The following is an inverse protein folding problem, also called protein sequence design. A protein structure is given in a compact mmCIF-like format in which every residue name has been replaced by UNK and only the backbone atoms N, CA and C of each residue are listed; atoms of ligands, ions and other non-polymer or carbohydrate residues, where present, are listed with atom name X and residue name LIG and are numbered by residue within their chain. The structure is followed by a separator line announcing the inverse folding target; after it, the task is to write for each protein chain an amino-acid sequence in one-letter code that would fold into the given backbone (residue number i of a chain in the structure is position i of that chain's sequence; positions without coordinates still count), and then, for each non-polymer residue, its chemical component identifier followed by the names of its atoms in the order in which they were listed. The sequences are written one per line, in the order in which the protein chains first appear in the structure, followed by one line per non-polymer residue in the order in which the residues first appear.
data_IF_878844599856
#
_entry.id   IF_878844599856
#
_cell.length_a   1.000
_cell.length_b   1.000
_cell.length_c   1.000
_cell.angle_alpha   90.00
_cell.angle_beta   90.00
_cell.angle_gamma   90.00
#
_symmetry.space_group_name_H-M   'P 1'
#
loop_
_entity.id
_entity.type
_entity.pdbx_description
1 polymer ?
#
# COMPACT_ATOMS: atom_id res chain seq x y z
N UNK A 1 20.84 3.04 -7.72
CA UNK A 1 19.35 3.08 -7.94
C UNK A 1 18.34 2.56 -6.83
N UNK A 2 17.15 3.14 -7.17
CA UNK A 2 15.97 3.22 -6.32
C UNK A 2 15.41 1.36 -6.56
N UNK A 3 15.37 0.80 -5.26
CA UNK A 3 15.51 -0.77 -5.39
C UNK A 3 13.95 -1.15 -4.44
N UNK A 4 13.14 -0.34 -5.67
CA UNK A 4 11.59 -0.85 -4.99
C UNK A 4 11.07 -1.96 -4.67
N UNK A 5 11.52 -2.99 -6.01
CA UNK A 5 11.40 -4.36 -6.46
C UNK A 5 11.35 -5.20 -5.04
N UNK A 6 12.53 -5.03 -4.77
CA UNK A 6 13.16 -5.64 -3.54
C UNK A 6 12.41 -5.37 -2.17
N UNK A 7 12.30 -3.71 -1.85
CA UNK A 7 11.40 -2.83 -0.98
C UNK A 7 10.24 -4.41 -0.34
N UNK A 8 9.29 -4.22 -1.62
CA UNK A 8 8.06 -4.64 -1.68
C UNK A 8 8.12 -6.15 -1.41
N UNK A 9 8.93 -6.85 -1.67
CA UNK A 9 9.03 -7.83 -1.65
C UNK A 9 9.79 -8.26 -0.05
N UNK A 10 10.36 -7.38 0.32
CA UNK A 10 10.85 -7.55 2.08
C UNK A 10 9.54 -7.58 2.65
N UNK A 11 8.49 -6.46 2.43
CA UNK A 11 7.80 -6.36 3.69
C UNK A 11 6.48 -7.80 3.13
N UNK A 12 6.00 -7.88 2.05
CA UNK A 12 5.81 -9.18 1.98
C UNK A 12 6.27 -10.28 3.02
N UNK A 13 7.60 -10.34 2.74
CA UNK A 13 7.88 -11.58 3.87
C UNK A 13 7.96 -11.08 5.29
N UNK A 14 8.00 -10.19 5.63
CA UNK A 14 7.70 -9.31 7.45
C UNK A 14 5.88 -9.71 7.25
N UNK A 15 5.17 -10.14 6.96
CA UNK A 15 4.09 -10.84 6.96
C UNK A 15 2.84 -9.33 6.47
N UNK A 16 3.90 -8.10 6.07
CA UNK A 16 3.23 -7.00 5.77
C UNK A 16 1.97 -7.29 4.50
N UNK A 17 0.68 -7.22 4.42
CA UNK A 17 -0.30 -7.33 3.78
C UNK A 17 -1.31 -6.02 3.14
N UNK A 18 -0.57 -4.80 3.64
CA UNK A 18 -1.00 -3.42 3.30
C UNK A 18 -0.33 -2.58 3.15
N UNK A 19 0.10 -2.06 1.68
CA UNK A 19 0.29 -0.88 1.67
C UNK A 19 -0.24 0.93 2.00
N UNK A 20 0.27 1.43 2.35
CA UNK A 20 -0.30 2.82 2.16
C UNK A 20 0.44 3.58 1.60
N UNK A 21 0.04 4.39 0.53
CA UNK A 21 0.71 5.48 -0.72
C UNK A 21 0.44 7.09 0.00
N UNK A 22 0.91 7.51 0.67
CA UNK A 22 1.02 8.81 1.17
C UNK A 22 1.21 9.97 0.10
N UNK A 23 -0.09 10.85 -0.82
CA UNK A 23 0.25 12.10 -1.83
C UNK A 23 0.03 11.58 -2.92
N UNK A 24 -0.81 12.78 -3.71
CA UNK A 24 -1.40 12.63 -4.80
C UNK A 24 -1.08 11.28 -6.05
N UNK A 25 -2.11 11.03 -6.18
CA UNK A 25 -1.74 9.81 -7.39
C UNK A 25 -2.41 7.92 -6.78
N UNK A 26 -1.36 7.09 -7.05
CA UNK A 26 -1.69 5.64 -6.82
C UNK A 26 -0.31 4.98 -8.01
N UNK A 27 0.81 5.50 -7.61
CA UNK A 27 1.79 5.34 -8.24
C UNK A 27 2.29 4.05 -7.54
N UNK A 28 3.02 4.05 -6.51
CA UNK A 28 3.44 2.92 -5.86
C UNK A 28 2.66 2.10 -5.56
N UNK A 29 1.10 2.24 -5.77
CA UNK A 29 -0.10 1.34 -4.77
C UNK A 29 -0.22 1.04 -6.24
N UNK A 30 -0.13 1.24 -7.29
CA UNK A 30 -0.13 0.22 -8.55
C UNK A 30 0.82 -0.86 -9.14
N UNK A 31 2.21 -0.37 -8.95
CA UNK A 31 3.58 -1.02 -8.34
C UNK A 31 3.86 -1.86 -7.66
N UNK A 32 3.37 -1.55 -6.02
CA UNK A 32 2.77 -2.87 -5.38
C UNK A 32 2.14 -3.97 -5.63
N UNK A 33 0.69 -3.75 -6.42
CA UNK A 33 0.21 -4.87 -6.94
C UNK A 33 0.50 -5.84 -8.36
N UNK A 34 1.63 -4.72 -9.33
CA UNK A 34 2.34 -5.60 -9.97
C UNK A 34 3.65 -6.38 -9.36
N UNK A 35 4.14 -6.25 -8.20
CA UNK A 35 5.33 -6.52 -7.78
C UNK A 35 5.27 -7.51 -7.17
N UNK A 36 4.00 -7.76 -6.56
CA UNK A 36 3.43 -8.64 -5.09
C UNK A 36 1.73 -8.53 -5.53
N UNK A 37 0.68 -9.10 -5.46
CA UNK A 37 -0.27 -9.61 -5.74
C UNK A 37 -1.28 -9.58 -3.98
N UNK A 38 -0.26 -10.13 -3.17
CA UNK A 38 -1.05 -10.41 -1.93
C UNK A 38 -0.42 -8.99 -1.03
N UNK A 39 -0.30 -8.21 -1.41
CA UNK A 39 -0.37 -6.32 -0.72
C UNK A 39 -1.26 -5.67 -1.19
N UNK A 40 -2.01 -5.51 -0.56
CA UNK A 40 -3.22 -4.67 -1.11
C UNK A 40 -2.66 -3.01 -0.96
N UNK A 41 -2.13 -2.06 -2.24
CA UNK A 41 -1.84 -0.71 -1.98
C UNK A 41 -3.43 0.18 -1.92
N UNK A 42 -2.97 0.76 -1.32
CA UNK A 42 -3.84 2.21 -0.62
C UNK A 42 -3.66 3.04 -0.54
N UNK A 43 -3.99 4.11 -1.86
CA UNK A 43 -3.73 5.98 -1.84
C UNK A 43 -4.44 6.65 -0.79
N UNK A 44 -3.84 7.24 -0.63
CA UNK A 44 -4.56 8.59 0.43
C UNK A 44 -3.77 10.18 0.04
N UNK A 45 -4.96 10.45 -0.48
CA UNK A 45 -4.68 12.04 -0.84
C UNK A 45 -5.92 13.49 -0.73
N UNK A 46 -6.91 13.34 0.57
CA UNK A 46 -7.74 13.55 0.76
C UNK A 46 -8.48 12.81 2.04
N UNK A 47 -9.29 13.69 2.79
CA UNK A 47 -10.22 13.31 3.91
C UNK A 47 -10.95 12.34 3.09
N UNK A 48 -11.59 12.32 1.99
CA UNK A 48 -12.34 10.48 1.35
C UNK A 48 -11.47 9.36 1.22
N UNK A 49 -10.46 9.59 0.93
CA UNK A 49 -9.40 8.27 0.48
C UNK A 49 -8.53 8.01 2.33
N UNK A 50 -8.65 8.96 2.96
CA UNK A 50 -8.25 9.01 4.29
C UNK A 50 -9.38 7.56 4.88
N UNK A 51 -10.81 8.24 5.11
CA UNK A 51 -11.70 7.85 5.57
C UNK A 51 -11.60 6.04 4.95
N UNK A 52 -11.51 5.76 3.92
CA UNK A 52 -11.72 4.34 3.22
C UNK A 52 -10.36 3.69 3.63
N UNK A 53 -9.31 4.63 4.22
CA UNK A 53 -8.22 3.74 4.44
C UNK A 53 -8.56 3.15 5.71
N UNK A 54 -9.20 4.53 6.88
CA UNK A 54 -9.21 4.28 8.44
C UNK A 54 -10.24 3.02 8.26
N UNK A 55 -11.16 2.87 7.48
CA UNK A 55 -12.14 1.68 7.84
C UNK A 55 -11.54 0.44 7.22
N UNK A 56 -10.75 0.42 6.35
CA UNK A 56 -10.24 -0.83 6.03
C UNK A 56 -9.35 -1.36 6.68
N UNK A 57 -8.40 -0.20 7.66
CA UNK A 57 -7.32 -0.75 8.68
C UNK A 57 -7.85 -0.98 9.87
N UNK A 58 -8.95 0.14 10.29
CA UNK A 58 -9.61 -0.33 11.49
C UNK A 58 -10.64 -1.71 11.79
N UNK A 59 -11.25 -2.55 11.03
CA UNK A 59 -11.80 -3.36 11.11
C UNK A 59 -10.91 -4.89 11.29
N UNK A 60 -9.28 -4.25 11.88
CA UNK A 60 -8.66 -5.71 11.48
C UNK A 60 -8.91 -5.56 13.26
N UNK A 61 -9.31 -6.53 13.59
CA UNK A 61 -9.57 -6.85 14.99
C UNK A 61 -8.86 -8.47 15.23
#
# INVERSE_FOLDING_TARGET
PVRWVETVQFLAAQGVNTLIECGPGKVLAGLTKRIDRSIVGLPIFDQTSLDKVIERVGDTK
#
